data_IF_732238209911
#
_entry.id   IF_732238209911
#
_cell.length_a   1.000
_cell.length_b   1.000
_cell.length_c   1.000
_cell.angle_alpha   90.00
_cell.angle_beta   90.00
_cell.angle_gamma   90.00
#
_symmetry.space_group_name_H-M   'P 1'
#
loop_
_entity.id
_entity.type
_entity.pdbx_description
1 polymer ?
#
# COMPACT_ATOMS: atom_id res chain seq x y z
N UNK A 1 -39.29 63.29 -50.29
CA UNK A 1 -39.25 62.94 -51.77
C UNK A 1 -38.37 61.55 -51.87
N UNK A 2 -39.60 60.91 -51.68
CA UNK A 2 -39.55 59.19 -51.38
C UNK A 2 -38.64 58.27 -52.62
N UNK A 3 -37.74 57.77 -52.31
CA UNK A 3 -37.07 56.55 -53.17
C UNK A 3 -37.41 55.08 -52.31
N UNK A 4 -38.13 54.21 -53.01
CA UNK A 4 -37.95 52.87 -52.99
C UNK A 4 -36.79 52.41 -53.17
N UNK A 5 -36.44 51.40 -52.73
CA UNK A 5 -35.62 49.75 -53.70
C UNK A 5 -35.21 48.81 -52.97
N UNK A 6 -35.40 47.49 -52.83
CA UNK A 6 -35.31 46.40 -52.76
C UNK A 6 -35.22 45.66 -51.39
N UNK A 7 -35.41 44.62 -51.28
CA UNK A 7 -35.57 43.26 -50.38
C UNK A 7 -34.59 42.41 -51.18
N UNK A 8 -33.60 42.38 -50.13
CA UNK A 8 -32.62 41.43 -50.25
C UNK A 8 -33.10 40.33 -49.09
N UNK A 9 -33.74 39.28 -49.66
CA UNK A 9 -34.43 37.99 -48.62
C UNK A 9 -32.89 37.03 -48.34
N UNK A 10 -32.04 37.31 -47.27
CA UNK A 10 -30.96 36.33 -47.22
C UNK A 10 -31.76 35.49 -46.00
N UNK A 11 -32.17 34.46 -46.29
CA UNK A 11 -32.56 33.20 -45.49
C UNK A 11 -31.27 32.64 -44.71
N UNK A 12 -31.24 33.26 -43.60
CA UNK A 12 -30.12 32.95 -42.58
C UNK A 12 -30.80 31.51 -41.99
N UNK A 13 -30.06 30.44 -42.39
CA UNK A 13 -30.08 29.03 -41.79
C UNK A 13 -30.11 28.68 -40.32
N UNK A 14 -31.29 28.65 -39.78
CA UNK A 14 -31.20 28.42 -38.03
C UNK A 14 -30.45 26.93 -38.37
N UNK A 15 -28.79 26.87 -37.68
CA UNK A 15 -28.60 25.94 -37.31
C UNK A 15 -29.50 25.22 -35.81
N UNK A 16 -30.09 24.13 -35.98
CA UNK A 16 -30.87 23.42 -34.87
C UNK A 16 -29.09 22.79 -34.15
N UNK A 17 -28.86 23.33 -33.17
CA UNK A 17 -28.06 22.80 -32.04
C UNK A 17 -29.15 21.96 -31.48
N UNK A 18 -29.53 20.42 -31.99
CA UNK A 18 -29.74 19.29 -31.11
C UNK A 18 -28.68 19.00 -29.95
N UNK A 19 -29.03 19.61 -28.62
CA UNK A 19 -28.21 19.60 -27.56
C UNK A 19 -28.79 18.17 -26.96
N UNK A 20 -28.15 17.00 -27.53
CA UNK A 20 -28.47 15.54 -26.76
C UNK A 20 -27.90 16.60 -24.81
N UNK A 21 -29.23 16.27 -24.51
CA UNK A 21 -29.22 16.45 -22.69
C UNK A 21 -28.36 14.78 -22.68
N UNK A 22 -27.12 14.64 -22.69
CA UNK A 22 -26.39 13.58 -22.32
C UNK A 22 -26.63 14.00 -20.88
N UNK A 23 -27.23 12.63 -20.26
CA UNK A 23 -27.55 12.22 -18.85
C UNK A 23 -25.69 12.48 -18.35
N UNK A 24 -25.63 13.64 -17.20
CA UNK A 24 -24.55 14.26 -16.59
C UNK A 24 -24.50 13.17 -15.49
N UNK A 25 -24.45 11.99 -15.38
CA UNK A 25 -24.30 11.15 -13.88
C UNK A 25 -23.33 10.32 -14.04
N UNK A 26 -22.85 10.22 -15.45
CA UNK A 26 -21.14 10.00 -15.64
C UNK A 26 -19.75 10.78 -14.95
N UNK A 27 -20.23 11.55 -14.06
CA UNK A 27 -19.12 12.30 -13.26
C UNK A 27 -18.38 11.35 -12.55
N UNK A 28 -17.51 10.58 -13.13
CA UNK A 28 -16.43 10.11 -12.86
C UNK A 28 -15.93 10.68 -11.19
N UNK A 29 -16.28 9.43 -10.31
CA UNK A 29 -15.68 9.48 -8.93
C UNK A 29 -13.93 9.27 -9.13
N UNK A 30 -13.39 10.53 -9.41
CA UNK A 30 -11.74 10.44 -9.26
C UNK A 30 -11.65 11.24 -7.65
N UNK A 31 -11.97 10.04 -6.64
CA UNK A 31 -11.36 10.10 -5.46
C UNK A 31 -10.90 11.12 -5.39
N UNK A 32 -10.92 12.54 -4.49
CA UNK A 32 -9.96 13.20 -3.90
C UNK A 32 -8.44 12.46 -3.48
N UNK A 33 -7.75 12.85 -4.09
CA UNK A 33 -6.28 12.38 -3.60
C UNK A 33 -5.58 12.29 -2.58
N UNK A 34 -6.66 13.75 -2.13
CA UNK A 34 -6.06 14.81 -1.09
C UNK A 34 -4.68 14.35 0.63
N UNK A 35 -5.46 13.07 0.57
CA UNK A 35 -4.88 12.36 1.82
C UNK A 35 -3.58 10.83 1.15
N UNK A 36 -3.59 10.96 0.20
CA UNK A 36 -2.64 9.86 -0.25
C UNK A 36 -0.74 10.70 -0.55
N UNK A 37 -0.14 9.77 -0.16
CA UNK A 37 1.18 10.02 -0.24
C UNK A 37 1.57 9.37 -2.02
N UNK A 38 2.34 9.61 -2.52
CA UNK A 38 2.53 8.94 -3.54
C UNK A 38 4.10 8.44 -3.43
N UNK A 39 4.03 6.66 -3.60
CA UNK A 39 6.07 5.68 -3.47
C UNK A 39 5.85 5.26 -4.50
N UNK A 40 7.26 4.86 -4.52
CA UNK A 40 7.75 4.24 -5.89
C UNK A 40 7.68 2.72 -5.60
N UNK A 41 8.19 1.86 -6.53
CA UNK A 41 8.02 0.21 -6.45
C UNK A 41 9.00 0.20 -5.23
N UNK A 42 10.14 0.69 -4.79
CA UNK A 42 10.86 0.79 -3.49
C UNK A 42 11.28 1.74 -2.98
N UNK A 43 10.75 1.57 -1.43
CA UNK A 43 11.19 2.88 -0.55
C UNK A 43 12.42 2.19 0.34
N UNK A 44 12.84 3.62 1.00
CA UNK A 44 13.71 3.34 2.62
C UNK A 44 12.58 3.32 3.39
N UNK A 45 12.44 2.48 4.62
CA UNK A 45 11.70 2.30 5.39
C UNK A 45 13.05 1.86 7.35
N UNK A 46 12.49 2.37 7.67
CA UNK A 46 12.53 2.33 8.87
C UNK A 46 11.47 1.28 10.19
N UNK A 47 12.26 0.31 10.83
CA UNK A 47 10.90 -0.30 11.75
C UNK A 47 11.83 0.36 12.99
N UNK A 48 11.14 0.64 13.41
CA UNK A 48 11.04 1.77 14.55
C UNK A 48 11.15 0.96 15.69
N UNK A 49 11.54 1.37 17.04
CA UNK A 49 12.85 0.61 18.23
C UNK A 49 13.69 -0.36 17.67
N UNK A 50 14.29 -0.40 16.51
CA UNK A 50 15.17 -1.53 16.35
C UNK A 50 15.84 -0.22 15.18
N UNK A 51 17.17 -0.69 14.76
CA UNK A 51 18.40 -0.05 14.27
C UNK A 51 17.86 -0.46 12.78
N UNK A 52 17.00 -1.16 12.10
CA UNK A 52 16.32 -1.80 11.13
C UNK A 52 16.11 -0.60 10.06
N UNK A 53 16.85 -0.02 9.19
CA UNK A 53 16.89 0.47 8.56
C UNK A 53 17.04 -0.07 6.52
N UNK A 54 15.97 0.17 5.94
CA UNK A 54 16.09 -0.81 4.68
C UNK A 54 15.59 -0.68 3.39
N UNK A 55 15.66 -1.18 2.26
CA UNK A 55 14.92 -0.66 1.13
C UNK A 55 13.26 -1.77 1.32
N UNK A 56 12.57 -0.87 1.23
CA UNK A 56 11.22 -2.08 1.16
C UNK A 56 10.45 -2.16 -0.07
N UNK A 57 10.35 -3.69 -0.54
CA UNK A 57 9.78 -3.78 -2.09
C UNK A 57 8.07 -3.22 -1.75
N UNK A 58 7.67 -2.51 -2.53
CA UNK A 58 6.26 -2.32 -3.06
C UNK A 58 5.63 -3.00 -3.72
N UNK A 59 4.54 -3.78 -3.23
CA UNK A 59 3.70 -5.03 -3.73
C UNK A 59 2.49 -4.57 -3.86
N UNK A 60 1.73 -3.98 -4.59
CA UNK A 60 0.10 -4.29 -4.59
C UNK A 60 -0.56 -5.33 -5.02
N UNK A 61 0.18 -6.48 -5.16
CA UNK A 61 -0.24 -7.96 -5.02
C UNK A 61 -0.48 -9.02 -4.04
N UNK A 62 0.82 -8.55 -3.13
CA UNK A 62 0.29 -8.88 -1.61
C UNK A 62 -0.88 -8.28 -0.54
N UNK A 63 -1.65 -8.78 0.16
CA UNK A 63 -2.79 -8.65 0.85
C UNK A 63 -2.18 -8.01 2.45
N UNK A 64 -1.21 -8.59 2.78
CA UNK A 64 -0.37 -8.30 4.25
C UNK A 64 1.37 -8.14 4.00
N UNK A 65 1.66 -6.66 4.28
CA UNK A 65 3.31 -6.65 4.59
C UNK A 65 3.49 -7.84 5.25
N UNK A 66 5.07 -8.08 5.01
CA UNK A 66 5.72 -9.24 5.22
C UNK A 66 7.41 -8.65 5.57
N UNK A 67 7.73 -9.50 6.97
CA UNK A 67 9.06 -8.63 7.07
C UNK A 67 9.86 -10.22 7.53
N UNK A 68 11.27 -10.12 7.08
CA UNK A 68 12.07 -11.06 7.45
C UNK A 68 12.43 -11.21 9.15
N UNK A 69 12.09 -12.33 9.57
CA UNK A 69 12.11 -12.82 10.89
C UNK A 69 12.66 -13.79 11.46
N UNK A 70 13.69 -13.64 12.16
CA UNK A 70 14.17 -15.27 12.37
C UNK A 70 13.90 -15.57 14.12
N UNK A 71 14.27 -16.64 14.57
CA UNK A 71 14.00 -16.95 15.92
C UNK A 71 12.90 -16.62 16.63
N UNK A 72 11.52 -17.06 15.40
CA UNK A 72 10.18 -17.17 16.28
C UNK A 72 10.08 -17.96 16.93
N UNK A 73 9.30 -17.26 17.94
CA UNK A 73 8.99 -18.24 19.05
C UNK A 73 7.74 -17.65 19.79
N UNK A 74 6.94 -18.45 19.48
CA UNK A 74 5.08 -18.45 20.03
C UNK A 74 5.32 -19.08 21.84
N UNK A 75 4.76 -18.30 22.32
CA UNK A 75 4.30 -18.52 23.81
C UNK A 75 3.31 -17.43 24.31
N UNK A 76 2.17 -18.31 25.27
CA UNK A 76 1.22 -17.62 25.74
C UNK A 76 1.72 -16.54 27.36
N UNK A 77 1.49 -15.26 27.24
CA UNK A 77 1.56 -14.65 28.89
C UNK A 77 0.50 -14.31 28.85
N UNK A 78 -0.04 -14.65 30.96
CA UNK A 78 -1.22 -14.06 31.07
C UNK A 78 -3.06 -13.94 30.09
N UNK A 79 -2.62 -15.36 29.38
CA UNK A 79 -3.50 -15.46 28.65
C UNK A 79 -3.67 -15.12 27.41
N UNK A 80 -2.83 -14.77 26.64
CA UNK A 80 -2.54 -13.67 25.33
C UNK A 80 -1.13 -14.63 24.33
N UNK A 81 -1.68 -14.73 23.34
CA UNK A 81 -0.25 -15.23 22.24
C UNK A 81 0.80 -14.08 22.04
N UNK A 82 1.83 -14.43 22.72
CA UNK A 82 2.97 -13.28 22.66
C UNK A 82 3.89 -13.91 21.52
N UNK A 83 4.49 -13.55 20.84
CA UNK A 83 5.68 -14.23 20.00
C UNK A 83 7.21 -13.20 20.05
N UNK A 84 8.13 -13.67 20.29
CA UNK A 84 9.83 -13.18 20.36
C UNK A 84 10.32 -13.77 18.88
N UNK A 85 10.84 -12.65 18.57
CA UNK A 85 11.16 -12.61 17.18
C UNK A 85 12.56 -12.01 16.82
N UNK A 86 13.55 -11.91 15.76
CA UNK A 86 14.82 -10.94 15.68
C UNK A 86 14.24 -10.43 14.37
N UNK A 87 14.39 -9.27 13.85
CA UNK A 87 14.81 -9.12 12.77
C UNK A 87 15.92 -8.92 12.06
N UNK A 88 15.99 -9.37 10.98
CA UNK A 88 17.25 -9.50 9.61
C UNK A 88 17.05 -8.33 8.84
N UNK A 89 17.93 -7.93 8.56
CA UNK A 89 18.46 -6.92 7.30
C UNK A 89 19.26 -7.02 6.62
N UNK A 90 19.69 -7.57 5.39
CA UNK A 90 21.16 -7.45 5.11
C UNK A 90 21.51 -8.78 6.37
N UNK A 91 22.79 -8.27 6.83
CA UNK A 91 23.80 -8.65 7.57
C UNK A 91 23.72 -8.19 8.95
N UNK A 92 22.58 -6.87 9.08
CA UNK A 92 22.04 -6.90 10.37
C UNK A 92 21.25 -7.42 10.88
N UNK A 93 21.21 -7.97 12.96
CA UNK A 93 19.99 -8.77 13.05
C UNK A 93 19.75 -8.03 14.26
N UNK A 94 18.49 -7.35 14.67
CA UNK A 94 18.25 -6.68 15.71
C UNK A 94 18.54 -7.63 17.42
N UNK A 95 18.09 -6.70 17.95
CA UNK A 95 17.85 -7.68 19.40
C UNK A 95 16.45 -8.29 19.46
N UNK A 96 15.92 -8.99 20.49
CA UNK A 96 15.02 -9.62 20.48
C UNK A 96 13.54 -8.79 20.87
N UNK A 97 12.94 -9.22 19.61
CA UNK A 97 11.35 -8.21 20.21
C UNK A 97 9.95 -8.90 20.40
N UNK A 98 9.31 -8.43 21.46
CA UNK A 98 8.57 -9.77 22.29
C UNK A 98 7.27 -8.80 22.04
N UNK A 99 6.07 -9.39 20.94
CA UNK A 99 5.00 -8.39 21.03
C UNK A 99 3.68 -9.18 20.92
N UNK A 100 2.73 -9.02 21.59
CA UNK A 100 0.90 -9.52 21.20
C UNK A 100 1.17 -10.01 19.79
N UNK A 101 0.47 -11.06 19.35
CA UNK A 101 0.11 -11.83 18.30
C UNK A 101 -1.49 -10.84 17.98
N UNK A 102 -1.23 -10.10 16.63
CA UNK A 102 -2.79 -9.57 16.54
C UNK A 102 -3.44 -10.64 15.64
N UNK A 103 -3.29 -11.61 15.00
CA UNK A 103 -4.10 -12.88 14.76
C UNK A 103 -2.55 -13.93 14.07
N UNK A 104 -3.26 -15.00 13.75
CA UNK A 104 -2.97 -16.46 13.21
C UNK A 104 -3.10 -16.25 11.69
N UNK A 105 -2.37 -16.38 11.13
CA UNK A 105 -2.17 -17.02 9.39
C UNK A 105 -2.02 -18.62 8.78
N UNK A 106 -3.51 -19.06 8.88
CA UNK A 106 -2.95 -20.64 8.52
C UNK A 106 -1.78 -20.98 6.55
N UNK A 107 -0.68 -21.38 6.57
CA UNK A 107 0.08 -21.25 5.89
C UNK A 107 -0.61 -23.42 5.58
N UNK A 108 -1.41 -22.79 3.97
CA UNK A 108 -1.26 -24.51 3.70
C UNK A 108 -0.30 -24.60 2.52
N UNK A 109 0.72 -26.09 3.76
CA UNK A 109 1.54 -26.50 2.75
C UNK A 109 0.68 -27.74 2.09
N UNK A 110 1.21 -27.52 0.39
CA UNK A 110 0.77 -28.22 -0.05
C UNK A 110 1.53 -30.02 0.05
N UNK A 111 3.03 -29.91 0.60
CA UNK A 111 3.19 -31.03 0.49
C UNK A 111 3.47 -31.66 1.90
N UNK A 112 2.79 -31.15 2.95
CA UNK A 112 2.99 -31.53 4.34
C UNK A 112 1.53 -31.46 5.25
N UNK A 113 0.67 -32.61 6.06
CA UNK A 113 -0.20 -32.20 6.57
C UNK A 113 -0.33 -31.10 7.83
N UNK A 114 0.58 -31.37 8.18
CA UNK A 114 0.66 -30.29 9.36
C UNK A 114 1.08 -28.81 8.88
N UNK A 115 -0.44 -28.31 9.22
CA UNK A 115 -0.92 -26.95 9.63
C UNK A 115 0.32 -26.06 10.09
N UNK A 116 1.17 -25.42 9.33
CA UNK A 116 1.82 -24.00 9.96
C UNK A 116 1.24 -23.15 10.04
N UNK A 117 1.27 -22.84 11.39
CA UNK A 117 0.72 -20.98 11.50
C UNK A 117 1.62 -19.95 11.22
N UNK A 118 1.40 -18.72 11.14
CA UNK A 118 2.57 -17.71 11.21
C UNK A 118 1.71 -16.53 12.17
N UNK A 119 2.64 -16.21 13.03
CA UNK A 119 2.03 -14.80 13.61
C UNK A 119 1.81 -13.22 12.64
N UNK A 120 0.84 -12.54 13.19
CA UNK A 120 0.62 -11.28 12.19
C UNK A 120 0.85 -10.56 13.65
N UNK A 121 1.92 -9.61 13.67
CA UNK A 121 2.27 -8.63 14.83
C UNK A 121 1.86 -7.29 14.16
N UNK A 122 1.47 -5.95 14.95
CA UNK A 122 1.66 -4.78 14.32
C UNK A 122 2.97 -3.97 14.67
N UNK A 123 3.88 -3.57 13.71
CA UNK A 123 4.56 -2.84 13.58
C UNK A 123 4.79 -1.13 13.65
N UNK A 124 5.56 -0.61 13.94
CA UNK A 124 5.44 0.83 13.64
C UNK A 124 6.77 0.99 12.42
N UNK A 125 6.30 1.51 11.07
CA UNK A 125 7.19 1.63 9.96
C UNK A 125 7.25 3.10 9.81
N UNK A 126 8.25 3.87 9.92
CA UNK A 126 9.13 5.34 9.51
C UNK A 126 9.05 5.35 8.06
N UNK A 127 8.26 6.01 7.27
CA UNK A 127 8.53 6.10 5.48
C UNK A 127 8.71 7.31 5.47
N UNK A 128 10.13 7.94 5.31
CA UNK A 128 10.32 9.37 4.86
C UNK A 128 9.84 9.91 6.45
N UNK A 129 9.37 11.24 6.75
CA UNK A 129 9.09 12.00 8.10
C UNK A 129 7.66 11.22 8.88
N UNK A 130 6.94 10.40 8.32
CA UNK A 130 6.00 9.82 8.95
C UNK A 130 6.08 8.01 9.23
N UNK A 131 5.23 8.25 10.48
CA UNK A 131 5.80 6.76 11.09
C UNK A 131 4.01 6.22 10.75
N UNK A 132 4.03 4.83 10.67
CA UNK A 132 2.84 3.89 10.36
C UNK A 132 2.66 3.14 11.20
N UNK A 133 1.55 2.71 11.78
CA UNK A 133 1.51 1.29 12.69
C UNK A 133 0.38 0.57 11.57
N UNK A 134 1.29 -1.15 11.05
CA UNK A 134 0.89 -1.93 10.60
C UNK A 134 0.71 -2.96 10.71
N UNK A 135 0.50 -3.89 10.66
CA UNK A 135 0.32 -5.84 10.89
C UNK A 135 1.16 -6.09 9.58
N UNK A 136 1.86 -6.62 10.06
CA UNK A 136 3.23 -7.83 9.52
C UNK A 136 3.61 -8.83 9.78
N UNK A 137 3.22 -9.58 8.33
CA UNK A 137 3.58 -11.38 8.48
C UNK A 137 4.89 -11.70 8.75
N UNK A 138 5.98 -12.30 9.78
CA UNK A 138 6.61 -12.69 10.20
C UNK A 138 6.59 -13.81 10.15
N UNK A 139 7.84 -13.70 8.87
CA UNK A 139 8.19 -15.18 8.06
C UNK A 139 10.21 -14.64 7.56
N UNK A 140 10.75 -16.16 8.26
CA UNK A 140 11.89 -16.24 7.07
C UNK A 140 11.88 -16.00 5.76
N UNK A 141 12.44 -14.90 5.53
CA UNK A 141 12.93 -14.64 4.26
C UNK A 141 14.21 -14.47 3.92
N UNK A 142 14.91 -15.12 4.04
CA UNK A 142 16.74 -15.15 4.13
C UNK A 142 16.78 -15.88 2.60
N UNK A 143 16.06 -16.68 1.64
CA UNK A 143 16.07 -17.09 0.78
C UNK A 143 15.17 -16.03 -0.57
N UNK A 144 14.84 -14.58 -0.06
CA UNK A 144 14.01 -13.78 -1.00
C UNK A 144 15.49 -12.35 -0.81
N UNK A 145 15.09 -11.61 -2.19
CA UNK A 145 15.42 -10.67 -2.30
C UNK A 145 15.34 -9.52 -1.35
N UNK A 146 14.28 -9.21 -0.47
CA UNK A 146 13.48 -7.94 -0.16
C UNK A 146 13.29 -8.33 1.41
N UNK A 147 14.08 -7.57 2.28
CA UNK A 147 13.98 -8.35 3.79
C UNK A 147 12.16 -7.56 4.08
N UNK A 148 11.89 -6.50 3.66
CA UNK A 148 10.59 -5.95 3.81
C UNK A 148 10.14 -6.08 2.84
N UNK A 149 8.21 -6.58 2.66
CA UNK A 149 7.76 -6.41 1.57
C UNK A 149 6.44 -5.34 2.29
N UNK A 150 6.00 -4.11 1.57
CA UNK A 150 4.69 -3.05 1.76
C UNK A 150 3.82 -3.81 0.71
N UNK A 151 2.43 -4.53 1.47
CA UNK A 151 1.42 -4.99 0.88
C UNK A 151 0.11 -3.79 0.70
N UNK A 152 -0.87 -4.32 0.60
CA UNK A 152 -2.07 -3.07 0.67
C UNK A 152 -2.46 -2.75 1.84
N UNK A 153 -2.15 -3.79 2.96
CA UNK A 153 -3.09 -3.35 4.43
C UNK A 153 -1.42 -2.53 4.90
N UNK A 154 -0.52 -1.80 4.21
CA UNK A 154 0.54 -0.65 4.66
C UNK A 154 -0.67 0.55 3.16
N UNK A 155 -0.24 0.28 2.20
CA UNK A 155 -0.71 0.71 1.15
C UNK A 155 -1.95 1.53 0.99
N UNK A 156 -3.17 0.96 0.99
CA UNK A 156 -4.50 1.19 1.06
C UNK A 156 -4.48 2.39 1.61
N UNK A 157 -4.91 2.63 2.72
CA UNK A 157 -5.41 3.87 3.23
C UNK A 157 -4.38 4.82 3.79
N UNK A 158 -2.94 4.83 2.55
CA UNK A 158 -2.04 6.46 3.05
C UNK A 158 -1.60 6.61 1.31
N UNK A 159 -1.83 5.38 0.54
CA UNK A 159 -0.80 5.51 -0.60
C UNK A 159 -1.05 5.26 -2.13
N UNK A 160 -0.74 5.94 -3.01
CA UNK A 160 -0.59 5.96 -4.57
C UNK A 160 0.61 5.40 -5.17
N UNK A 161 0.70 4.43 -5.76
CA UNK A 161 1.98 3.50 -6.45
C UNK A 161 2.28 4.22 -7.73
N UNK A 162 3.71 4.94 -7.68
CA UNK A 162 4.29 5.22 -9.59
C UNK A 162 5.27 3.93 -9.35
N UNK A 163 4.84 3.38 -10.47
CA UNK A 163 5.92 2.45 -10.80
C UNK A 163 7.18 2.80 -11.32
N UNK A 164 7.49 4.24 -12.02
CA UNK A 164 8.46 4.50 -12.63
C UNK A 164 9.25 4.70 -11.24
N UNK A 165 8.63 5.71 -10.60
CA UNK A 165 9.68 5.70 -9.10
C UNK A 165 9.82 4.17 -8.45
N UNK A 166 11.43 4.99 -7.72
CA UNK A 166 11.97 4.28 -6.85
C UNK A 166 12.61 5.48 -5.69
N UNK A 167 12.42 4.91 -4.55
CA UNK A 167 13.42 6.15 -3.21
C UNK A 167 12.57 7.47 -3.36
N UNK A 168 11.80 7.20 -3.49
CA UNK A 168 11.38 8.93 -3.10
C UNK A 168 10.91 9.23 -1.88
N UNK A 169 11.01 8.33 -0.47
CA UNK A 169 11.62 8.83 0.75
C UNK A 169 12.71 8.26 0.64
N UNK A 170 13.97 9.35 1.57
CA UNK A 170 15.34 8.65 2.09
C UNK A 170 15.17 8.68 3.40
#
# INVERSE_FOLDING_TARGET
MMKKMIVLLSSLLLSMNVFAAGNSNAEMRCASLENKIIVGQKEWVTVMNTEQRTIAKVDTGATTSSINALDIKDFEEDGKDMVSFKLKSKDKISNAITLPVKRWVKIKQSSTTKLSRRPIVDLDIKLGDKTYKTPFNLVDRDHMTSDILLGRSFLNPIALVDVEQKYLYK
#
